data_IF_824120459152
#
_entry.id   IF_824120459152
#
_cell.length_a   1.000
_cell.length_b   1.000
_cell.length_c   1.000
_cell.angle_alpha   90.00
_cell.angle_beta   90.00
_cell.angle_gamma   90.00
#
_symmetry.space_group_name_H-M   'P 1'
#
loop_
_entity.id
_entity.type
_entity.pdbx_description
1 polymer ?
#
# COMPACT_ATOMS: atom_id res chain seq x y z
N UNK A 1 17.95 9.81 -40.75
CA UNK A 1 16.73 9.98 -39.96
C UNK A 1 16.54 8.99 -39.11
N UNK A 2 17.89 8.43 -38.57
CA UNK A 2 17.67 7.47 -37.32
C UNK A 2 17.16 7.56 -35.78
N UNK A 3 17.07 8.73 -35.80
CA UNK A 3 17.02 9.40 -34.17
C UNK A 3 15.24 8.96 -34.17
N UNK A 4 14.18 9.04 -34.67
CA UNK A 4 12.65 8.86 -34.40
C UNK A 4 12.44 7.87 -34.05
N UNK A 5 12.99 6.52 -33.68
CA UNK A 5 12.30 5.31 -33.80
C UNK A 5 13.17 4.82 -32.48
N UNK A 6 14.22 5.26 -32.09
CA UNK A 6 15.08 4.69 -31.00
C UNK A 6 14.68 5.66 -29.63
N UNK A 7 14.49 6.85 -30.20
CA UNK A 7 13.96 7.97 -29.12
C UNK A 7 12.40 7.66 -28.57
N UNK A 8 11.86 7.47 -29.82
CA UNK A 8 10.33 6.60 -29.12
C UNK A 8 10.37 5.53 -28.40
N UNK A 9 11.25 4.33 -28.75
CA UNK A 9 11.45 2.94 -27.47
C UNK A 9 11.73 4.00 -26.61
N UNK A 10 12.87 4.71 -26.48
CA UNK A 10 13.18 5.16 -24.87
C UNK A 10 11.57 6.13 -23.96
N UNK A 11 10.90 6.80 -24.98
CA UNK A 11 10.07 7.05 -24.46
C UNK A 11 8.87 6.73 -24.00
N UNK A 12 8.53 5.07 -24.70
CA UNK A 12 7.19 4.18 -24.13
C UNK A 12 8.52 3.47 -22.74
N UNK A 13 9.86 3.27 -22.78
CA UNK A 13 10.94 2.83 -21.72
C UNK A 13 10.19 3.46 -20.53
N UNK A 14 10.40 5.01 -20.36
CA UNK A 14 10.03 5.54 -19.27
C UNK A 14 8.38 6.06 -19.28
N UNK A 15 7.96 6.00 -19.70
CA UNK A 15 6.28 5.56 -19.58
C UNK A 15 5.96 4.21 -19.07
N UNK A 16 6.63 3.42 -19.36
CA UNK A 16 6.04 1.60 -19.00
C UNK A 16 6.72 2.30 -17.38
N UNK A 17 7.93 2.68 -17.43
CA UNK A 17 8.22 2.74 -15.70
C UNK A 17 7.09 3.46 -14.82
N UNK A 18 6.58 4.58 -15.30
CA UNK A 18 5.69 5.19 -14.27
C UNK A 18 4.62 4.48 -14.21
N UNK A 19 3.76 4.15 -15.62
CA UNK A 19 2.60 2.61 -14.97
C UNK A 19 2.90 1.88 -13.89
N UNK A 20 4.27 1.57 -13.86
CA UNK A 20 4.50 0.32 -13.06
C UNK A 20 4.45 0.60 -11.73
N UNK A 21 5.12 2.02 -11.56
CA UNK A 21 4.49 3.04 -10.27
C UNK A 21 3.31 3.14 -9.82
N UNK A 22 2.64 3.80 -10.48
CA UNK A 22 1.50 3.73 -10.48
C UNK A 22 0.55 2.18 -10.58
N UNK A 23 0.53 1.08 -10.27
CA UNK A 23 0.10 0.15 -10.86
C UNK A 23 -0.88 -0.52 -11.54
N UNK A 24 -0.68 0.48 -13.03
CA UNK A 24 -0.97 0.15 -13.80
C UNK A 24 -0.37 -0.65 -14.85
N UNK A 25 -0.29 -2.17 -14.47
CA UNK A 25 0.34 -3.08 -15.12
C UNK A 25 0.22 -3.05 -16.70
N UNK A 26 -1.52 -3.02 -17.31
CA UNK A 26 -1.71 -3.45 -18.26
C UNK A 26 -0.63 -2.04 -19.43
N UNK A 27 -1.23 -0.69 -19.06
CA UNK A 27 -0.50 0.31 -19.72
C UNK A 27 0.88 0.32 -19.46
N UNK A 28 2.02 -0.43 -18.61
CA UNK A 28 2.97 -0.57 -18.63
C UNK A 28 3.40 -2.06 -19.69
N UNK A 29 2.65 -3.12 -19.74
CA UNK A 29 3.02 -4.28 -20.42
C UNK A 29 2.66 -3.29 -22.19
N UNK A 30 1.49 -2.50 -22.31
CA UNK A 30 1.17 -1.93 -23.86
C UNK A 30 2.70 -1.26 -23.98
N UNK A 31 3.74 -0.18 -22.88
CA UNK A 31 4.34 0.43 -23.47
C UNK A 31 5.35 -0.11 -23.40
N UNK A 32 5.89 -1.18 -23.15
CA UNK A 32 6.78 -2.21 -23.67
C UNK A 32 6.79 -2.94 -24.69
N UNK A 33 5.44 -3.33 -24.84
CA UNK A 33 5.36 -4.01 -26.38
C UNK A 33 5.71 -2.85 -27.70
N UNK A 34 5.16 -1.61 -27.12
CA UNK A 34 5.38 -0.52 -28.24
C UNK A 34 6.70 -0.18 -28.23
N UNK A 35 7.72 -0.32 -26.77
CA UNK A 35 9.11 -0.29 -27.12
C UNK A 35 9.60 -1.30 -27.69
N UNK A 36 9.39 -2.34 -28.28
CA UNK A 36 9.75 -3.51 -28.94
C UNK A 36 9.22 -3.06 -29.91
N UNK A 37 8.26 -2.83 -30.72
CA UNK A 37 8.52 -2.62 -31.80
C UNK A 37 8.86 -1.79 -32.56
N UNK A 38 9.11 -0.08 -32.03
CA UNK A 38 9.86 0.50 -32.75
C UNK A 38 11.93 0.34 -32.90
N UNK A 39 11.95 -0.89 -31.50
CA UNK A 39 13.46 -0.92 -31.42
C UNK A 39 13.64 -2.04 -32.42
N UNK A 40 12.77 -2.83 -33.28
CA UNK A 40 12.36 -3.50 -34.53
C UNK A 40 12.54 -2.81 -35.79
N UNK A 41 11.60 -1.89 -35.68
CA UNK A 41 11.55 -1.24 -36.95
C UNK A 41 13.34 -0.16 -36.91
N UNK A 42 13.66 0.32 -35.66
CA UNK A 42 15.07 0.51 -35.97
C UNK A 42 16.46 -0.44 -36.14
N UNK A 43 15.88 -1.79 -35.82
CA UNK A 43 16.91 -3.12 -36.16
C UNK A 43 16.64 -2.98 -37.92
N UNK A 44 15.83 -2.59 -38.51
CA UNK A 44 15.35 -2.28 -40.12
C UNK A 44 16.51 -1.49 -40.61
N UNK A 45 16.89 -0.43 -40.24
CA UNK A 45 17.68 0.38 -40.72
C UNK A 45 19.11 -0.59 -40.71
N UNK A 46 19.81 -0.67 -41.74
CA UNK A 46 21.08 -0.90 -41.86
C UNK A 46 22.40 0.19 -41.22
N UNK A 47 22.54 -0.79 -40.18
CA UNK A 47 23.41 -0.04 -38.90
C UNK A 47 24.03 -0.79 -38.56
N UNK A 48 25.70 -0.64 -37.98
CA UNK A 48 26.95 -1.33 -37.62
C UNK A 48 26.35 -2.69 -37.20
N UNK A 49 27.15 -3.50 -37.14
CA UNK A 49 26.93 -5.16 -36.33
C UNK A 49 26.71 -4.73 -34.66
N UNK A 50 27.76 -4.02 -34.44
CA UNK A 50 27.70 -3.47 -33.23
C UNK A 50 26.64 -3.13 -32.64
N UNK A 51 25.88 -1.91 -32.96
CA UNK A 51 24.24 -0.89 -32.94
C UNK A 51 23.07 -2.16 -32.93
N UNK A 52 23.19 -3.42 -33.39
CA UNK A 52 22.35 -4.18 -34.31
C UNK A 52 22.21 -5.38 -33.09
N UNK A 53 23.27 -5.48 -32.47
CA UNK A 53 23.57 -6.23 -31.56
C UNK A 53 23.12 -5.63 -29.98
N UNK A 54 23.08 -4.20 -29.66
CA UNK A 54 23.13 -3.64 -28.81
C UNK A 54 20.98 -3.00 -28.75
N UNK A 55 20.62 -3.26 -30.05
CA UNK A 55 19.25 -3.39 -30.32
C UNK A 55 18.32 -4.84 -30.19
N UNK A 56 19.21 -5.60 -30.05
CA UNK A 56 18.47 -6.86 -29.70
C UNK A 56 18.45 -7.29 -28.64
N UNK A 57 19.40 -6.42 -27.48
CA UNK A 57 19.90 -7.02 -26.21
C UNK A 57 18.59 -6.06 -25.23
N UNK A 58 18.43 -4.49 -25.68
CA UNK A 58 17.50 -3.69 -25.53
C UNK A 58 15.88 -4.51 -25.78
N UNK A 59 15.34 -4.78 -27.07
CA UNK A 59 14.40 -5.62 -27.14
C UNK A 59 14.07 -7.11 -26.20
N UNK A 60 15.31 -7.90 -26.29
CA UNK A 60 15.35 -8.91 -24.96
C UNK A 60 14.82 -8.65 -23.45
N UNK A 61 15.56 -7.12 -23.19
CA UNK A 61 15.27 -6.22 -22.37
C UNK A 61 13.47 -5.92 -21.67
N UNK A 62 13.37 -5.65 -22.73
CA UNK A 62 11.65 -5.35 -22.76
C UNK A 62 10.74 -6.58 -23.37
N UNK A 63 11.02 -7.28 -23.59
CA UNK A 63 10.37 -8.99 -23.55
C UNK A 63 10.27 -8.99 -22.38
N UNK A 64 11.20 -9.67 -21.88
CA UNK A 64 11.39 -9.80 -20.07
C UNK A 64 10.61 -9.24 -19.29
N UNK A 65 10.57 -7.79 -19.39
CA UNK A 65 9.86 -6.85 -18.55
C UNK A 65 8.75 -6.95 -18.56
N UNK A 66 8.01 -7.51 -20.20
CA UNK A 66 6.55 -7.96 -20.19
C UNK A 66 6.29 -9.03 -19.30
N UNK A 67 7.09 -10.00 -19.47
CA UNK A 67 7.21 -10.83 -18.76
C UNK A 67 6.98 -10.87 -17.42
N UNK A 68 7.94 -10.31 -16.43
CA UNK A 68 7.81 -10.21 -15.31
C UNK A 68 6.51 -9.42 -14.91
N UNK A 69 6.15 -7.97 -15.53
CA UNK A 69 4.57 -7.69 -15.42
C UNK A 69 3.53 -8.28 -15.61
N UNK A 70 3.73 -9.54 -16.58
CA UNK A 70 2.12 -10.52 -16.18
C UNK A 70 2.57 -11.32 -14.77
N UNK A 71 3.45 -11.53 -14.98
CA UNK A 71 3.45 -11.84 -13.71
C UNK A 71 3.03 -11.46 -12.13
N UNK A 72 3.53 -9.67 -11.98
CA UNK A 72 2.76 -9.00 -10.98
C UNK A 72 2.04 -8.85 -11.22
N UNK A 73 1.18 -8.67 -12.44
CA UNK A 73 -0.17 -8.28 -12.87
C UNK A 73 -1.00 -9.28 -12.01
N UNK A 74 -0.76 -10.71 -12.42
CA UNK A 74 -1.42 -11.89 -11.83
C UNK A 74 -1.48 -12.06 -10.09
N UNK A 75 -0.38 -11.50 -9.94
CA UNK A 75 0.39 -11.97 -8.29
C UNK A 75 -1.21 -10.54 -7.38
N UNK A 76 -1.22 -9.58 -8.46
CA UNK A 76 -2.18 -8.52 -7.64
C UNK A 76 -3.43 -8.66 -8.14
N UNK A 77 -3.66 -9.07 -9.43
CA UNK A 77 -4.94 -9.33 -9.37
C UNK A 77 -5.53 -10.42 -7.74
N UNK A 78 -5.23 -11.54 -7.85
CA UNK A 78 -5.06 -12.48 -6.56
C UNK A 78 -5.32 -11.51 -5.06
N UNK A 79 -4.51 -10.95 -5.00
CA UNK A 79 -4.30 -10.17 -3.83
C UNK A 79 -5.92 -9.49 -4.04
N UNK A 80 -6.14 -8.51 -5.10
CA UNK A 80 -6.82 -7.81 -5.30
C UNK A 80 -8.54 -8.72 -4.86
N UNK A 81 -8.44 -9.97 -5.37
CA UNK A 81 -9.42 -10.73 -5.40
C UNK A 81 -9.64 -11.32 -3.82
N UNK A 82 -8.69 -11.07 -3.26
CA UNK A 82 -9.11 -12.10 -1.75
C UNK A 82 -9.13 -11.15 -1.04
N UNK A 83 -8.95 -10.00 -0.89
CA UNK A 83 -9.58 -8.60 -0.32
C UNK A 83 -11.18 -8.17 -0.94
N UNK A 84 -10.96 -8.42 -1.92
CA UNK A 84 -13.05 -8.08 -2.22
C UNK A 84 -13.41 -9.40 -1.91
N UNK A 85 -12.64 -10.54 -1.87
CA UNK A 85 -13.62 -11.63 -1.09
C UNK A 85 -13.81 -10.89 0.82
N UNK A 86 -12.75 -10.94 1.53
CA UNK A 86 -12.94 -10.62 2.98
C UNK A 86 -14.02 -9.68 2.89
N UNK A 87 -13.52 -8.58 2.05
CA UNK A 87 -14.73 -7.29 1.90
C UNK A 87 -16.26 -7.69 1.71
N UNK A 88 -16.45 -9.00 1.00
CA UNK A 88 -17.49 -8.97 0.66
C UNK A 88 -18.15 -10.08 1.92
N UNK A 89 -17.37 -11.15 2.40
CA UNK A 89 -17.51 -11.51 3.62
C UNK A 89 -18.07 -11.20 4.87
N UNK A 90 -17.49 -10.00 5.29
CA UNK A 90 -17.52 -9.20 6.09
C UNK A 90 -18.51 -7.25 5.48
N UNK A 91 -19.71 -7.33 5.09
CA UNK A 91 -20.30 -6.56 4.58
C UNK A 91 -20.67 -5.87 6.00
N UNK A 92 -21.01 -6.53 6.95
CA UNK A 92 -21.80 -5.80 8.02
C UNK A 92 -20.29 -5.38 8.65
N UNK A 93 -19.54 -5.54 9.04
CA UNK A 93 -18.38 -5.32 9.84
C UNK A 93 -17.84 -3.63 9.13
N UNK A 94 -18.02 -3.00 7.58
CA UNK A 94 -17.51 -2.42 7.10
C UNK A 94 -18.43 -1.49 7.07
N UNK A 95 -19.66 -1.73 7.21
CA UNK A 95 -21.01 -0.99 7.05
C UNK A 95 -21.35 0.00 8.74
N UNK A 96 -20.28 -1.14 9.77
CA UNK A 96 -20.47 -0.97 11.00
C UNK A 96 -19.02 0.42 11.42
N UNK A 97 -18.04 -0.08 10.16
CA UNK A 97 -17.01 0.83 10.45
C UNK A 97 -17.49 2.30 9.82
N UNK A 98 -18.23 2.58 8.69
CA UNK A 98 -19.01 3.42 8.19
C UNK A 98 -19.59 4.16 9.50
N UNK A 99 -20.63 3.29 9.78
CA UNK A 99 -21.16 4.12 11.07
C UNK A 99 -21.15 4.53 12.54
N UNK A 100 -19.89 3.94 12.59
CA UNK A 100 -19.13 4.63 13.54
C UNK A 100 -18.29 5.70 13.34
N UNK A 101 -17.60 5.92 12.08
CA UNK A 101 -17.32 7.13 11.51
C UNK A 101 -18.24 8.04 11.43
N UNK A 102 -19.18 8.29 10.66
CA UNK A 102 -20.32 9.07 11.01
C UNK A 102 -20.69 9.61 12.37
N UNK A 103 -21.21 8.73 13.40
CA UNK A 103 -21.65 9.09 14.91
C UNK A 103 -20.48 10.04 14.79
N UNK A 104 -18.79 9.47 14.84
CA UNK A 104 -17.91 10.42 15.45
C UNK A 104 -17.64 11.86 14.61
N UNK A 105 -18.27 12.14 13.21
CA UNK A 105 -18.45 13.39 12.28
C UNK A 105 -19.27 13.77 12.71
N UNK A 106 -20.65 13.47 13.20
CA UNK A 106 -21.76 13.94 14.07
C UNK A 106 -21.61 14.88 15.40
N UNK A 107 -20.43 13.76 15.84
CA UNK A 107 -20.16 14.18 16.95
C UNK A 107 -19.19 15.46 17.48
N UNK A 108 -17.81 15.67 16.28
CA UNK A 108 -17.67 16.95 16.18
C UNK A 108 -18.29 17.82 15.68
N UNK A 109 -19.13 17.82 14.77
CA UNK A 109 -19.76 19.29 14.12
C UNK A 109 -20.76 19.40 15.01
N UNK A 110 -20.97 18.46 16.04
CA UNK A 110 -22.23 19.17 17.28
C UNK A 110 -21.15 19.90 18.37
N UNK A 111 -19.72 19.02 18.73
CA UNK A 111 -18.95 20.11 19.14
C UNK A 111 -18.89 21.60 18.70
N UNK A 112 -18.17 22.01 17.87
CA UNK A 112 -17.91 23.31 16.63
C UNK A 112 -19.20 23.94 16.99
N UNK A 113 -20.38 23.27 16.43
CA UNK A 113 -21.39 23.93 17.06
C UNK A 113 -21.50 24.82 18.45
N UNK A 114 -22.01 23.89 19.45
CA UNK A 114 -21.80 24.26 20.64
C UNK A 114 -20.54 25.31 21.35
N UNK A 115 -19.41 25.21 20.50
CA UNK A 115 -18.15 26.22 20.83
C UNK A 115 -18.97 27.44 20.09
N UNK A 116 -19.09 27.42 18.59
CA UNK A 116 -19.37 28.70 18.15
C UNK A 116 -21.27 29.49 18.87
N UNK A 117 -21.91 28.70 19.01
CA UNK A 117 -22.72 29.38 19.79
C UNK A 117 -22.59 29.64 21.31
N UNK A 118 -21.35 29.15 21.60
CA UNK A 118 -20.98 29.69 22.87
C UNK A 118 -20.27 30.98 22.91
N UNK A 119 -19.52 30.93 22.23
CA UNK A 119 -18.76 32.47 21.24
C UNK A 119 -19.63 33.42 21.24
N UNK A 120 -20.50 33.31 20.72
CA UNK A 120 -21.66 33.79 20.15
C UNK A 120 -22.26 34.75 20.80
N UNK A 121 -23.06 34.02 21.85
CA UNK A 121 -23.40 34.04 22.85
C UNK A 121 -22.49 34.99 23.95
N UNK A 122 -21.60 34.83 24.12
CA UNK A 122 -20.31 35.29 25.25
C UNK A 122 -20.16 36.99 24.04
N UNK A 123 -20.45 37.37 23.57
CA UNK A 123 -20.23 38.01 22.48
C UNK A 123 -21.16 39.12 22.63
N UNK A 124 -22.27 38.19 22.66
CA UNK A 124 -23.61 39.38 23.12
C UNK A 124 -23.46 39.83 24.18
N UNK A 125 -23.37 39.40 25.32
CA UNK A 125 -23.32 40.10 27.10
C UNK A 125 -22.01 40.27 27.06
N UNK A 126 -20.80 40.53 26.15
CA UNK A 126 -19.61 41.25 26.05
C UNK A 126 -19.72 42.82 25.35
N UNK A 127 -21.12 43.13 24.29
CA UNK A 127 -21.54 44.03 23.78
C UNK A 127 -22.93 44.38 24.82
N UNK A 128 -23.00 43.57 25.37
CA UNK A 128 -24.29 44.07 26.50
C UNK A 128 -24.36 45.28 27.22
N UNK A 129 -24.01 46.34 27.28
CA UNK A 129 -23.91 47.60 27.88
C UNK A 129 -25.38 47.96 27.71
N UNK A 130 -25.64 47.68 26.69
CA UNK A 130 -26.95 49.00 25.86
C UNK A 130 -28.49 47.83 26.05
N UNK A 131 -28.71 46.92 26.41
CA UNK A 131 -29.96 46.32 26.33
C UNK A 131 -30.45 45.82 27.50
N UNK A 132 -31.56 46.19 28.25
CA UNK A 132 -31.37 45.95 29.61
C UNK A 132 -31.79 44.47 30.09
N UNK A 133 -31.78 44.67 31.39
CA UNK A 133 -31.77 42.97 32.64
C UNK A 133 -32.31 42.19 31.95
N UNK A 134 -33.13 42.01 31.25
CA UNK A 134 -33.70 40.96 30.76
C UNK A 134 -33.27 39.94 29.90
N UNK A 135 -32.25 40.91 28.80
CA UNK A 135 -31.70 40.01 27.90
C UNK A 135 -30.09 39.38 28.37
N UNK A 136 -29.79 40.06 29.33
CA UNK A 136 -28.73 38.94 29.64
C UNK A 136 -29.13 38.04 30.69
N UNK A 137 -30.36 38.24 31.23
CA UNK A 137 -30.68 37.09 32.04
C UNK A 137 -31.17 35.58 31.23
N UNK A 138 -31.45 35.90 30.20
CA UNK A 138 -31.86 35.07 28.83
C UNK A 138 -30.02 34.38 28.28
N UNK A 139 -29.58 35.40 28.03
CA UNK A 139 -28.37 34.78 27.27
C UNK A 139 -27.41 33.74 28.31
N UNK A 140 -27.70 34.13 30.03
CA UNK A 140 -27.06 33.37 30.67
C UNK A 140 -28.16 32.04 30.68
N UNK A 141 -29.00 31.89 30.56
CA UNK A 141 -30.06 30.27 30.84
C UNK A 141 -29.86 29.72 29.59
N UNK A 142 -29.56 30.55 28.33
CA UNK A 142 -29.04 29.80 26.97
C UNK A 142 -27.41 29.19 27.08
N UNK A 143 -26.85 29.70 28.14
CA UNK A 143 -25.02 29.54 27.98
C UNK A 143 -25.27 28.18 29.38
N UNK A 144 -26.02 28.23 30.47
CA UNK A 144 -26.40 27.52 31.10
C UNK A 144 -26.78 25.92 30.43
N UNK A 145 -27.48 26.01 29.50
CA UNK A 145 -27.94 25.16 28.81
C UNK A 145 -27.01 24.32 27.38
N UNK A 146 -26.51 25.34 26.63
CA UNK A 146 -25.56 25.02 26.62
C UNK A 146 -24.07 24.62 26.57
N UNK A 147 -23.59 24.60 28.03
CA UNK A 147 -22.80 24.05 28.62
C UNK A 147 -23.29 22.66 29.57
N UNK A 148 -24.23 22.79 29.45
CA UNK A 148 -24.81 21.04 30.13
C UNK A 148 -24.57 20.08 28.67
N UNK A 149 -25.11 20.97 27.12
CA UNK A 149 -24.80 20.20 26.16
C UNK A 149 -23.36 19.76 26.15
N UNK A 150 -22.00 20.63 26.78
CA UNK A 150 -21.01 20.31 26.40
C UNK A 150 -20.95 19.30 27.08
N UNK A 151 -20.72 19.66 28.12
CA UNK A 151 -20.71 18.49 29.47
C UNK A 151 -21.32 16.98 28.48
N UNK A 152 -22.14 16.64 28.14
CA UNK A 152 -22.67 15.52 27.44
C UNK A 152 -21.83 15.02 26.12
N UNK A 153 -21.74 16.04 25.24
CA UNK A 153 -20.53 16.10 24.37
C UNK A 153 -19.19 15.07 24.64
N UNK A 154 -18.15 16.05 25.84
CA UNK A 154 -17.20 15.72 26.41
C UNK A 154 -17.34 13.93 27.14
N UNK A 155 -18.27 14.05 27.89
CA UNK A 155 -18.95 12.56 28.29
C UNK A 155 -18.77 11.65 27.15
N UNK A 156 -19.18 11.93 25.87
CA UNK A 156 -19.64 11.10 24.62
C UNK A 156 -18.23 11.24 24.17
N UNK A 157 -17.13 11.97 24.17
CA UNK A 157 -16.10 12.12 23.28
C UNK A 157 -15.28 11.12 24.38
N UNK A 158 -15.17 11.08 25.73
CA UNK A 158 -14.45 10.46 26.42
C UNK A 158 -15.05 9.04 26.38
N UNK A 159 -15.93 8.21 26.17
CA UNK A 159 -16.39 7.33 25.87
C UNK A 159 -15.98 6.43 24.57
N UNK A 160 -15.89 7.56 23.70
CA UNK A 160 -15.70 6.83 22.27
C UNK A 160 -14.05 6.54 22.13
N UNK A 161 -13.06 7.37 22.75
CA UNK A 161 -11.54 7.09 23.36
C UNK A 161 -11.68 5.26 23.87
N UNK A 162 -12.51 5.85 25.03
CA UNK A 162 -12.29 4.08 25.65
C UNK A 162 -12.41 3.61 24.73
N UNK A 163 -13.65 2.96 23.50
CA UNK A 163 -14.11 2.27 22.89
C UNK A 163 -13.30 2.24 21.85
N UNK A 164 -12.39 3.16 21.67
CA UNK A 164 -10.98 2.97 20.31
C UNK A 164 -9.53 2.43 21.42
N UNK A 165 -9.64 2.55 22.70
CA UNK A 165 -8.63 1.97 23.36
C UNK A 165 -9.03 0.52 23.32
N UNK A 166 -9.76 0.27 23.62
CA UNK A 166 -10.22 -1.49 23.66
C UNK A 166 -10.33 -2.04 22.79
N UNK A 167 -10.97 -1.25 21.25
CA UNK A 167 -11.10 -2.42 19.92
C UNK A 167 -9.54 -1.88 19.58
N UNK A 168 -8.63 -1.20 19.44
CA UNK A 168 -7.36 -1.22 19.53
C UNK A 168 -6.31 -2.77 20.18
N UNK A 169 -6.78 -2.43 21.54
CA UNK A 169 -6.54 -3.83 21.81
C UNK A 169 -6.72 -5.12 21.36
N UNK A 170 -7.77 -4.87 21.44
CA UNK A 170 -8.80 -6.76 20.47
C UNK A 170 -8.07 -6.80 19.24
N UNK A 171 -7.84 -6.21 18.68
CA UNK A 171 -7.37 -5.90 16.88
C UNK A 171 -5.56 -6.11 17.41
N UNK A 172 -4.61 -5.69 18.15
CA UNK A 172 -3.40 -5.88 18.31
C UNK A 172 -3.14 -7.31 19.08
N UNK A 173 -4.09 -8.11 20.27
CA UNK A 173 -4.35 -9.53 20.28
C UNK A 173 -4.57 -10.32 19.01
N UNK A 174 -5.81 -10.27 17.97
CA UNK A 174 -5.49 -11.00 16.75
C UNK A 174 -4.68 -10.67 15.70
N UNK A 175 -3.84 -9.62 15.77
CA UNK A 175 -2.54 -9.91 15.10
C UNK A 175 -1.58 -10.66 15.74
N UNK A 176 -1.50 -10.22 17.38
CA UNK A 176 -0.48 -11.70 17.50
C UNK A 176 -0.87 -12.53 18.00
N UNK A 177 -1.85 -13.16 17.61
CA UNK A 177 -2.86 -14.65 16.79
C UNK A 177 -2.55 -15.10 15.98
N UNK A 178 -2.51 -14.32 14.64
CA UNK A 178 -2.68 -14.43 13.76
C UNK A 178 -1.21 -14.50 13.02
N UNK A 179 0.18 -13.94 13.96
CA UNK A 179 1.37 -14.14 13.89
C UNK A 179 2.07 -15.42 14.71
N UNK A 180 1.41 -15.85 15.48
CA UNK A 180 1.57 -17.19 16.01
C UNK A 180 1.31 -18.46 14.94
N UNK A 181 -0.35 -18.30 14.63
CA UNK A 181 -0.62 -19.25 13.63
C UNK A 181 0.55 -19.37 12.13
N UNK A 182 0.95 -17.81 11.78
CA UNK A 182 1.84 -17.77 10.85
C UNK A 182 3.17 -18.51 11.32
N UNK A 183 3.43 -18.69 12.49
CA UNK A 183 4.84 -19.50 12.99
C UNK A 183 4.36 -21.13 13.35
N UNK A 184 3.28 -21.27 13.46
CA UNK A 184 2.31 -22.56 13.88
C UNK A 184 2.19 -23.68 12.45
N UNK A 185 3.07 -23.85 11.58
CA UNK A 185 3.10 -24.73 10.68
C UNK A 185 1.72 -24.30 9.59
N UNK A 186 2.31 -24.24 8.11
CA UNK A 186 1.51 -24.56 6.74
C UNK A 186 2.84 -24.50 5.48
N UNK A 187 2.71 -25.62 4.49
CA UNK A 187 3.68 -25.55 3.61
C UNK A 187 3.27 -24.61 2.63
N UNK A 188 4.13 -23.32 2.77
CA UNK A 188 4.30 -22.83 1.11
C UNK A 188 5.04 -21.58 0.93
N UNK A 189 6.45 -22.30 0.62
CA UNK A 189 6.97 -21.07 -0.71
C UNK A 189 7.26 -19.95 -0.01
N UNK A 190 8.65 -19.62 0.75
CA UNK A 190 9.48 -18.53 1.40
C UNK A 190 9.62 -17.85 -0.53
N UNK A 191 9.60 -17.05 -1.57
CA UNK A 191 9.56 -16.87 -2.28
C UNK A 191 9.70 -15.54 -2.27
N UNK A 192 10.12 -14.50 -1.63
CA UNK A 192 10.99 -13.40 -1.61
C UNK A 192 12.21 -13.12 -1.11
N UNK A 193 13.39 -13.86 -1.57
CA UNK A 193 14.31 -12.86 -1.52
C UNK A 193 15.51 -13.11 -2.26
N UNK A 194 14.99 -12.72 -3.95
CA UNK A 194 16.09 -12.94 -5.01
C UNK A 194 15.87 -11.48 -5.89
N UNK A 195 16.57 -10.50 -5.83
CA UNK A 195 16.68 -9.71 -6.64
C UNK A 195 17.64 -8.02 -6.10
N UNK A 196 18.85 -8.31 -5.09
CA UNK A 196 19.63 -7.25 -5.29
C UNK A 196 21.14 -8.01 -5.33
N UNK A 197 21.64 -7.56 -6.13
CA UNK A 197 23.31 -8.09 -6.52
C UNK A 197 23.31 -9.56 -6.91
N UNK A 198 24.28 -9.40 -7.79
CA UNK A 198 25.80 -8.53 -8.68
C UNK A 198 26.03 -9.39 -9.74
N UNK A 199 26.19 -8.38 -10.25
CA UNK A 199 27.73 -8.22 -11.44
C UNK A 199 28.70 -9.63 -11.20
N UNK A 200 29.64 -10.37 -12.12
CA UNK A 200 30.66 -11.02 -11.77
C UNK A 200 30.52 -12.66 -11.48
N UNK A 201 30.96 -13.68 -12.66
CA UNK A 201 31.80 -13.27 -13.64
C UNK A 201 31.83 -14.77 -13.70
N UNK A 202 32.20 -14.89 -15.30
CA UNK A 202 32.94 -16.89 -15.91
C UNK A 202 33.29 -17.60 -15.29
N UNK A 203 32.79 -18.84 -15.62
CA UNK A 203 33.46 -19.78 -17.08
C UNK A 203 32.85 -20.99 -17.04
N UNK A 204 32.63 -21.77 -17.99
CA UNK A 204 32.90 -23.10 -18.88
C UNK A 204 32.21 -24.25 -18.03
N UNK A 205 31.87 -25.20 -18.94
CA UNK A 205 31.35 -25.69 -20.48
C UNK A 205 30.56 -27.00 -20.67
N UNK A 206 29.48 -26.80 -21.01
CA UNK A 206 29.07 -27.79 -21.91
C UNK A 206 28.95 -29.60 -22.00
N UNK A 207 28.43 -30.32 -22.59
CA UNK A 207 26.91 -30.72 -23.07
C UNK A 207 26.62 -32.03 -22.64
N UNK A 208 25.19 -32.02 -22.96
CA UNK A 208 24.65 -33.59 -23.71
C UNK A 208 23.49 -33.48 -22.06
N UNK A 209 21.90 -34.32 -22.75
CA UNK A 209 21.08 -34.40 -23.87
C UNK A 209 20.40 -35.10 -23.59
N UNK A 210 18.97 -34.82 -24.01
CA UNK A 210 17.86 -35.99 -24.52
C UNK A 210 16.57 -36.31 -22.98
N UNK A 211 15.37 -35.98 -23.41
CA UNK A 211 14.27 -36.71 -23.07
C UNK A 211 13.96 -37.83 -22.13
N UNK A 212 13.47 -37.41 -21.05
CA UNK A 212 12.53 -38.43 -20.34
C UNK A 212 11.86 -38.15 -18.83
N UNK A 213 10.64 -38.36 -18.79
CA UNK A 213 10.30 -38.52 -17.37
C UNK A 213 10.09 -39.69 -16.46
N UNK A 214 10.39 -38.87 -14.95
CA UNK A 214 10.33 -39.75 -14.26
C UNK A 214 11.09 -38.81 -12.88
N UNK A 215 10.24 -38.97 -11.69
CA UNK A 215 10.17 -38.35 -10.53
C UNK A 215 11.54 -39.12 -9.79
N UNK A 216 12.05 -38.58 -8.95
CA UNK A 216 12.89 -38.69 -8.16
C UNK A 216 13.11 -37.82 -6.70
N UNK A 217 12.33 -37.99 -5.91
CA UNK A 217 12.81 -38.09 -4.28
C UNK A 217 13.85 -38.37 -3.51
N UNK A 218 15.04 -37.91 -4.04
CA UNK A 218 16.35 -38.15 -3.19
C UNK A 218 17.20 -36.89 -3.18
N UNK A 219 16.85 -35.98 -2.56
CA UNK A 219 18.11 -35.25 -2.13
C UNK A 219 18.38 -34.98 -0.45
N UNK A 220 19.54 -35.80 0.06
CA UNK A 220 19.77 -35.61 1.30
C UNK A 220 19.41 -34.65 2.18
N UNK A 221 19.12 -34.51 3.22
CA UNK A 221 18.73 -33.68 4.27
C UNK A 221 20.02 -32.84 4.27
N UNK A 222 20.31 -31.29 3.73
CA UNK A 222 21.41 -31.01 4.49
C UNK A 222 21.42 -30.41 5.75
N UNK A 223 22.48 -30.23 6.45
CA UNK A 223 22.93 -30.36 8.07
C UNK A 223 21.62 -28.54 7.89
N UNK A 224 21.04 -28.38 9.50
CA UNK A 224 20.76 -26.95 9.17
C UNK A 224 21.68 -26.15 9.92
N UNK A 225 21.72 -24.98 8.99
CA UNK A 225 22.24 -24.25 9.00
C UNK A 225 22.25 -23.27 10.52
N UNK A 226 23.04 -23.27 11.22
CA UNK A 226 22.96 -22.19 12.97
C UNK A 226 23.06 -21.25 12.38
N UNK A 227 22.40 -20.40 12.89
CA UNK A 227 22.49 -18.62 12.67
C UNK A 227 22.99 -18.06 13.58
N UNK A 228 24.55 -16.91 13.17
CA UNK A 228 24.58 -16.59 14.14
C UNK A 228 23.80 -15.77 15.44
N UNK A 229 24.01 -16.15 16.78
CA UNK A 229 23.39 -15.41 17.67
C UNK A 229 24.09 -13.42 17.82
N UNK A 230 23.32 -12.65 17.40
CA UNK A 230 23.32 -11.62 17.63
C UNK A 230 22.84 -11.00 18.97
N UNK A 231 23.85 -10.71 19.65
CA UNK A 231 23.42 -9.83 20.97
C UNK A 231 23.23 -7.97 20.42
N UNK A 232 21.69 -7.98 20.80
CA UNK A 232 21.47 -6.65 20.49
C UNK A 232 21.52 -5.72 22.16
N UNK A 233 22.34 -6.15 23.31
CA UNK A 233 22.65 -5.50 23.94
C UNK A 233 23.12 -4.12 24.05
N UNK A 234 23.76 -3.92 22.73
CA UNK A 234 24.30 -2.79 22.65
C UNK A 234 24.43 -1.39 21.62
N UNK A 235 22.89 -2.01 21.68
CA UNK A 235 21.98 -0.96 20.41
C UNK A 235 20.93 -0.03 21.54
N UNK A 236 20.40 -0.49 23.03
CA UNK A 236 20.26 0.10 24.38
C UNK A 236 21.58 1.49 24.99
N UNK A 237 21.67 2.27 24.09
CA UNK A 237 21.77 3.50 24.28
C UNK A 237 22.27 4.78 23.15
N UNK A 238 21.60 5.50 23.13
CA UNK A 238 21.86 6.95 22.79
C UNK A 238 20.39 7.32 22.31
#
# INVERSE_FOLDING_TARGET
MENSHLNTAHMYGRRAENCVKSRRYDDAIESHRKAVFHLEEAQKIKSSPKVHESLQLQQKYHEKQVDLLQIKKRQYERCMKALEYQRRKNPEYLAQQNDRLDKYNELQVAIYHNLDDTDGLLETLNKGESNGANGSTKALEELISLNHSLHILIQRMAQNIDEYATENETLRERLRCYEKEKEGGGPLGNVETAANGLNKGRHIELPKREDGAATDDNLAALAPLEMPVFDLSEFDNH
#
